data_IF_429172123596
#
_entry.id   IF_429172123596
#
_cell.length_a   1.000
_cell.length_b   1.000
_cell.length_c   1.000
_cell.angle_alpha   90.00
_cell.angle_beta   90.00
_cell.angle_gamma   90.00
#
_symmetry.space_group_name_H-M   'P 1'
#
loop_
_entity.id
_entity.type
_entity.pdbx_description
1 polymer ?
#
# COMPACT_ATOMS: atom_id res chain seq x y z
N UNK A 1 -21.42 -4.65 13.62
CA UNK A 1 -21.10 -4.21 12.61
C UNK A 1 -20.01 -4.31 12.66
N UNK A 2 -19.29 -5.10 11.92
CA UNK A 2 -17.51 -5.00 11.74
C UNK A 2 -17.00 -3.96 11.14
N UNK A 3 -16.36 -2.55 11.86
CA UNK A 3 -15.99 -1.75 11.25
C UNK A 3 -14.72 -2.16 9.67
N UNK A 4 -15.22 -0.78 8.87
CA UNK A 4 -14.51 -1.74 7.14
C UNK A 4 -12.82 -1.62 7.67
N UNK A 5 -12.05 -2.12 7.11
CA UNK A 5 -10.51 -1.94 7.78
C UNK A 5 -10.40 -1.02 6.02
N UNK A 6 -9.27 -0.15 6.67
CA UNK A 6 -8.98 1.16 5.34
C UNK A 6 -7.43 1.14 5.40
N UNK A 7 -6.91 1.23 4.01
CA UNK A 7 -5.47 0.76 3.57
C UNK A 7 -5.81 1.77 3.48
N UNK A 8 -4.55 2.68 3.35
CA UNK A 8 -4.42 3.99 2.88
C UNK A 8 -2.89 4.00 2.23
N UNK A 9 -2.83 4.97 0.74
CA UNK A 9 -1.16 4.28 0.20
C UNK A 9 -0.91 5.87 0.27
N UNK A 10 0.32 6.50 0.33
CA UNK A 10 1.23 7.52 0.36
C UNK A 10 2.19 7.62 -0.61
N UNK A 11 2.50 8.40 -1.33
CA UNK A 11 3.27 8.56 -2.56
C UNK A 11 3.09 7.61 -3.60
N UNK A 12 4.54 7.74 -4.40
CA UNK A 12 4.08 6.63 -5.65
C UNK A 12 2.91 6.77 -6.26
N UNK A 13 2.60 5.87 -7.51
CA UNK A 13 1.69 5.52 -8.68
C UNK A 13 0.56 5.76 -7.94
N UNK A 14 0.27 5.21 -6.31
CA UNK A 14 -1.04 5.06 -5.09
C UNK A 14 -1.29 6.10 -4.40
N UNK A 15 -0.47 6.98 -4.44
CA UNK A 15 -1.00 8.37 -3.76
C UNK A 15 -2.17 8.65 -3.35
N UNK A 16 -2.37 8.76 -2.83
CA UNK A 16 -3.93 9.36 -1.97
C UNK A 16 -5.25 7.96 -2.62
N UNK A 17 -4.94 7.26 -2.94
CA UNK A 17 -5.53 5.53 -3.00
C UNK A 17 -5.91 5.14 -1.74
N UNK A 18 -7.59 5.20 -1.39
CA UNK A 18 -7.73 4.10 -0.34
C UNK A 18 -8.54 3.33 -0.78
N UNK A 19 -8.12 2.10 0.05
CA UNK A 19 -8.93 0.30 -0.62
C UNK A 19 -9.62 0.16 0.49
N UNK A 20 -11.07 -0.34 0.94
CA UNK A 20 -11.59 -0.67 1.98
C UNK A 20 -11.37 -2.66 1.90
N UNK A 21 -10.63 -3.26 3.28
CA UNK A 21 -11.00 -4.63 3.33
C UNK A 21 -12.39 -5.25 3.86
N UNK A 22 -12.79 -6.10 2.89
CA UNK A 22 -14.50 -6.65 4.06
C UNK A 22 -13.73 -6.89 5.54
N UNK A 23 -12.69 -7.61 5.79
CA UNK A 23 -12.29 -7.95 7.01
C UNK A 23 -11.30 -7.51 7.41
N UNK A 24 -11.05 -7.00 8.63
CA UNK A 24 -9.79 -6.73 9.73
C UNK A 24 -8.54 -7.68 9.26
N UNK A 25 -7.40 -7.87 9.07
CA UNK A 25 -6.63 -8.86 8.57
C UNK A 25 -6.24 -8.90 10.40
N UNK A 26 -5.52 -10.66 10.68
CA UNK A 26 -5.02 -10.61 12.10
C UNK A 26 -4.09 -9.90 11.68
N UNK A 27 -2.84 -9.67 11.27
CA UNK A 27 -1.91 -8.88 11.22
C UNK A 27 -1.83 -8.08 9.65
N UNK A 28 -1.13 -6.76 9.99
CA UNK A 28 -0.94 -6.31 8.02
C UNK A 28 -0.01 -6.70 7.97
N UNK A 29 0.65 -6.48 6.29
CA UNK A 29 1.56 -6.87 6.01
C UNK A 29 2.67 -5.93 5.71
N UNK A 30 3.70 -6.26 6.06
CA UNK A 30 5.21 -5.50 6.88
C UNK A 30 5.20 -4.48 5.21
N UNK A 31 4.90 -5.14 3.98
CA UNK A 31 4.97 -4.67 2.69
C UNK A 31 4.10 -4.98 1.80
N UNK A 32 3.48 -4.42 0.99
CA UNK A 32 2.58 -4.13 -0.19
C UNK A 32 3.28 -4.06 -1.56
N UNK A 33 3.34 -4.61 -2.41
CA UNK A 33 4.02 -4.92 -3.69
C UNK A 33 2.56 -4.31 -5.31
N UNK A 34 3.07 -2.56 -5.52
CA UNK A 34 2.09 -2.31 -6.28
C UNK A 34 2.92 -2.86 -8.08
N UNK A 35 2.51 -3.72 -9.11
CA UNK A 35 2.82 -4.04 -9.84
C UNK A 35 2.46 -2.99 -11.14
N UNK A 36 2.60 -2.50 -12.10
CA UNK A 36 2.27 -1.62 -13.02
C UNK A 36 2.90 -2.53 -14.55
N UNK A 37 1.79 -2.77 -14.71
CA UNK A 37 2.18 -3.42 -16.42
C UNK A 37 1.41 -2.81 -17.92
N UNK A 38 2.26 -1.79 -18.08
CA UNK A 38 1.42 -1.00 -19.40
C UNK A 38 2.84 -1.63 -20.06
N UNK A 39 2.67 -2.18 -22.03
CA UNK A 39 3.21 -2.23 -22.99
C UNK A 39 4.57 -2.42 -23.10
N UNK A 40 5.50 -1.80 -21.98
CA UNK A 40 6.57 -1.75 -21.70
C UNK A 40 7.46 -2.18 -20.83
N UNK A 41 8.58 -2.04 -20.09
CA UNK A 41 9.08 -3.17 -18.92
C UNK A 41 7.86 -2.67 -17.60
N UNK A 42 8.39 -3.79 -17.13
CA UNK A 42 7.55 -3.92 -15.62
C UNK A 42 7.91 -2.83 -14.76
N UNK A 43 6.87 -2.25 -14.12
CA UNK A 43 7.79 -1.42 -12.80
C UNK A 43 6.68 -1.65 -11.60
N UNK A 44 7.76 -1.77 -10.82
CA UNK A 44 7.28 -2.30 -9.60
C UNK A 44 7.50 -1.14 -8.06
N UNK A 45 6.52 -1.00 -7.72
CA UNK A 45 6.72 0.06 -6.50
C UNK A 45 6.29 -0.95 -4.98
N UNK A 46 7.05 -1.00 -3.93
CA UNK A 46 6.68 -1.51 -2.90
C UNK A 46 6.69 -0.39 -2.30
N UNK A 47 5.40 -0.49 -1.09
CA UNK A 47 5.28 0.55 0.10
C UNK A 47 5.12 -0.23 0.99
N UNK A 48 5.87 0.10 2.23
CA UNK A 48 5.72 -0.05 3.46
C UNK A 48 5.17 0.39 4.35
N UNK A 49 4.90 -0.42 5.30
CA UNK A 49 3.74 -0.15 6.53
C UNK A 49 4.28 0.87 7.31
N UNK A 50 3.49 2.32 7.25
CA UNK A 50 4.47 3.06 8.10
C UNK A 50 3.29 3.20 9.34
N UNK A 51 2.36 2.76 9.19
CA UNK A 51 1.08 3.13 10.71
C UNK A 51 0.04 1.80 10.70
N UNK A 52 -0.20 1.26 12.00
CA UNK A 52 -1.44 0.73 11.75
C UNK A 52 -1.98 0.96 13.28
N UNK A 53 -3.39 0.90 12.80
CA UNK A 53 -4.73 0.61 14.32
C UNK A 53 -5.94 -0.14 13.76
N UNK A 54 -6.64 -0.54 14.80
CA UNK A 54 -7.29 -1.45 14.67
C UNK A 54 -8.55 -1.24 13.38
N UNK A 55 -8.39 0.06 12.89
CA UNK A 55 -9.37 -0.07 11.48
C UNK A 55 -8.77 0.27 10.69
N UNK A 56 -7.31 0.83 10.40
CA UNK A 56 -7.11 0.90 9.09
C UNK A 56 -5.11 1.08 9.17
N UNK A 57 -4.92 0.86 8.01
CA UNK A 57 -3.05 1.19 8.25
C UNK A 57 -2.82 2.39 6.69
N UNK A 58 -1.73 2.73 6.90
CA UNK A 58 -0.84 3.63 6.10
C UNK A 58 0.13 3.26 5.59
N UNK A 59 0.49 2.46 4.38
CA UNK A 59 1.26 2.46 3.54
C UNK A 59 1.85 3.51 2.48
N UNK A 60 3.39 3.98 2.77
CA UNK A 60 4.54 4.73 2.50
C UNK A 60 5.12 3.70 1.41
N UNK A 61 5.31 4.74 -0.11
CA UNK A 61 6.08 3.83 -0.94
C UNK A 61 7.57 3.77 -0.37
N UNK A 62 8.51 2.88 -0.62
CA UNK A 62 9.19 2.87 -0.23
C UNK A 62 10.14 3.83 -1.60
N UNK A 63 11.13 4.67 -0.95
CA UNK A 63 11.91 5.49 -1.75
C UNK A 63 13.03 4.48 -2.58
N UNK A 64 12.47 3.13 -3.46
CA UNK A 64 14.00 2.51 -4.37
C UNK A 64 14.49 3.65 -4.63
N UNK A 65 15.86 4.28 -4.39
CA UNK A 65 16.50 4.93 -4.49
C UNK A 65 16.54 5.11 -6.52
N UNK A 66 15.88 5.98 -6.69
CA UNK A 66 15.85 6.32 -8.20
C UNK A 66 17.17 6.92 -8.56
N UNK A 67 18.54 5.94 -8.16
CA UNK A 67 19.71 6.64 -8.95
C UNK A 67 20.33 5.58 -9.46
N UNK A 68 20.46 5.48 -10.65
CA UNK A 68 20.95 4.41 -11.46
C UNK A 68 20.66 4.64 -13.17
#
# INVERSE_FOLDING_TARGET
MTKPYVVRYVGGPLDGRVDTLAELPDEPRSTVTHVHLHEGPKIVHHYDLCYAVEYGCEYRVREEDQDG
#
